data_IF_974346193564
#
_entry.id   IF_974346193564
#
_cell.length_a   1.000
_cell.length_b   1.000
_cell.length_c   1.000
_cell.angle_alpha   90.00
_cell.angle_beta   90.00
_cell.angle_gamma   90.00
#
_symmetry.space_group_name_H-M   'P 1'
#
loop_
_entity.id
_entity.type
_entity.pdbx_description
1 polymer ?
#
# COMPACT_ATOMS: atom_id res chain seq x y z
N UNK A 1 3.18 4.80 25.88
CA UNK A 1 1.53 3.84 24.71
C UNK A 1 2.71 4.31 23.09
N UNK A 2 2.67 3.42 22.71
CA UNK A 2 3.16 3.36 21.42
C UNK A 2 4.30 1.83 20.39
N UNK A 3 3.42 0.70 20.61
CA UNK A 3 4.28 -0.10 19.69
C UNK A 3 3.33 -0.54 18.75
N UNK A 4 2.00 0.27 18.35
CA UNK A 4 0.99 -0.30 16.99
C UNK A 4 0.68 0.49 16.49
N UNK A 5 0.90 2.24 16.69
CA UNK A 5 0.26 2.69 15.29
C UNK A 5 1.71 2.72 13.81
N UNK A 6 2.70 2.40 14.35
CA UNK A 6 3.78 2.48 13.23
C UNK A 6 3.12 1.27 12.17
N UNK A 7 2.67 0.11 12.05
CA UNK A 7 2.10 -0.89 11.20
C UNK A 7 1.52 -0.10 9.91
N UNK A 8 0.59 0.62 10.72
CA UNK A 8 -0.30 1.48 9.21
C UNK A 8 0.16 2.27 8.58
N UNK A 9 1.17 2.70 9.54
CA UNK A 9 1.95 3.95 8.57
C UNK A 9 3.02 2.94 7.56
N UNK A 10 3.61 2.03 7.75
CA UNK A 10 4.21 1.07 7.44
C UNK A 10 3.95 0.51 5.68
N UNK A 11 2.07 0.05 6.31
CA UNK A 11 1.26 -0.30 5.17
C UNK A 11 1.02 0.71 4.28
N UNK A 12 1.15 1.72 4.41
CA UNK A 12 0.66 3.03 3.68
C UNK A 12 2.02 3.18 2.93
N UNK A 13 3.42 3.45 3.34
CA UNK A 13 4.07 3.23 2.57
C UNK A 13 4.39 2.37 1.66
N UNK A 14 4.79 1.07 1.54
CA UNK A 14 4.77 0.20 1.08
C UNK A 14 3.78 0.10 -0.52
N UNK A 15 2.27 0.38 -0.02
CA UNK A 15 1.29 0.48 -1.03
C UNK A 15 1.93 1.95 -2.04
N UNK A 16 2.34 3.20 -1.10
CA UNK A 16 2.49 3.99 -2.18
C UNK A 16 3.86 3.69 -3.03
N UNK A 17 4.94 2.83 -2.17
CA UNK A 17 5.98 2.37 -3.56
C UNK A 17 5.71 1.49 -4.21
N UNK A 18 4.86 0.63 -4.05
CA UNK A 18 4.33 -0.18 -5.06
C UNK A 18 3.64 0.67 -5.71
N UNK A 19 3.15 1.65 -5.76
CA UNK A 19 2.03 2.25 -6.97
C UNK A 19 0.32 1.98 -6.59
N UNK A 20 0.58 1.03 -5.75
CA UNK A 20 -0.95 0.56 -5.32
C UNK A 20 -1.96 1.16 -5.21
N UNK A 21 -3.84 0.82 -5.51
CA UNK A 21 -4.32 1.37 -4.80
C UNK A 21 -4.70 0.81 -3.64
N UNK A 22 -5.85 1.01 -2.64
CA UNK A 22 -6.48 0.42 -1.26
C UNK A 22 -7.31 -0.35 -1.57
N UNK A 23 -7.80 -0.62 -3.07
CA UNK A 23 -8.69 -1.50 -3.88
C UNK A 23 -8.04 -2.62 -4.59
N UNK A 24 -6.45 -2.55 -5.15
CA UNK A 24 -5.92 -3.61 -4.99
C UNK A 24 -5.10 -4.62 -4.35
N UNK A 25 -4.88 -3.77 -3.34
CA UNK A 25 -4.31 -4.36 -1.98
C UNK A 25 -5.20 -5.54 -1.70
N UNK A 26 -6.53 -4.97 -1.17
CA UNK A 26 -7.64 -5.21 -0.48
C UNK A 26 -8.39 -6.60 -1.07
N UNK A 27 -8.17 -6.07 -2.16
CA UNK A 27 -8.74 -7.70 -3.11
C UNK A 27 -7.55 -8.55 -3.55
N UNK A 28 -5.83 -8.61 -3.46
CA UNK A 28 -5.16 -9.47 -3.80
C UNK A 28 -4.87 -10.25 -2.11
N UNK A 29 -5.28 -9.39 -1.04
CA UNK A 29 -5.32 -9.97 0.66
C UNK A 29 -6.66 -10.71 0.76
N UNK A 30 -7.91 -10.52 -0.04
CA UNK A 30 -9.12 -11.29 0.35
C UNK A 30 -9.18 -10.79 1.44
N UNK A 31 -9.12 -9.32 1.52
CA UNK A 31 -10.06 -8.33 2.64
C UNK A 31 -10.84 -7.17 2.29
N UNK A 32 -11.65 -6.84 3.43
CA UNK A 32 -12.44 -5.22 2.75
C UNK A 32 -11.74 -4.49 3.06
N UNK A 33 -11.92 -3.33 1.73
CA UNK A 33 -10.88 -1.83 1.49
C UNK A 33 -11.22 -0.59 2.81
N UNK A 34 -12.23 -0.98 3.48
CA UNK A 34 -12.29 -0.49 4.92
C UNK A 34 -11.79 -0.77 5.64
N UNK A 35 -11.19 -2.27 6.27
CA UNK A 35 -10.75 -3.19 6.83
C UNK A 35 -9.03 -2.32 6.73
N UNK A 36 -8.28 -2.60 5.37
CA UNK A 36 -7.44 -1.52 4.74
C UNK A 36 -7.15 -0.50 5.86
N UNK A 37 -8.15 0.34 5.23
CA UNK A 37 -8.28 1.92 5.24
C UNK A 37 -8.26 2.05 7.38
N UNK A 38 -9.08 1.43 7.90
CA UNK A 38 -8.45 1.38 9.56
C UNK A 38 -7.77 1.08 9.97
N UNK A 39 -6.96 -0.11 9.42
CA UNK A 39 -5.72 -0.55 9.42
C UNK A 39 -4.43 0.50 9.06
N UNK A 40 -4.88 1.62 8.23
CA UNK A 40 -3.44 2.42 7.73
C UNK A 40 -3.80 3.55 8.45
N UNK A 41 -5.29 4.32 9.11
CA UNK A 41 -5.39 5.09 10.04
C UNK A 41 -4.91 4.65 11.37
N UNK A 42 -4.35 3.81 11.62
CA UNK A 42 -4.39 2.95 12.82
C UNK A 42 -5.52 3.14 14.08
N UNK A 43 -6.63 3.10 13.13
CA UNK A 43 -7.96 2.77 13.76
C UNK A 43 -8.09 1.72 14.49
N UNK A 44 -7.67 0.34 13.67
CA UNK A 44 -7.53 -1.01 14.00
C UNK A 44 -6.16 -1.68 13.61
N UNK A 45 -6.07 -2.33 14.78
CA UNK A 45 -4.79 -3.08 14.95
C UNK A 45 -5.23 -4.34 14.25
N UNK A 46 -4.42 -4.96 12.81
CA UNK A 46 -4.58 -6.37 12.54
C UNK A 46 -3.99 -7.50 13.17
N UNK A 47 -4.91 -8.64 12.86
CA UNK A 47 -4.07 -9.75 13.79
C UNK A 47 -3.06 -10.24 13.16
N UNK A 48 -2.43 -10.80 13.91
CA UNK A 48 -0.87 -11.58 13.91
C UNK A 48 -1.24 -11.97 12.58
N UNK A 49 -2.42 -13.12 12.04
CA UNK A 49 -2.18 -13.32 10.70
C UNK A 49 -2.62 -12.45 9.45
N UNK A 50 -3.03 -11.29 9.56
CA UNK A 50 -3.38 -10.10 8.46
C UNK A 50 -2.31 -9.27 8.58
N UNK A 51 -1.25 -9.32 9.83
CA UNK A 51 -0.24 -8.71 9.74
C UNK A 51 1.24 -9.44 8.60
N UNK A 52 0.75 -11.08 8.77
CA UNK A 52 1.91 -11.92 8.21
C UNK A 52 1.29 -12.01 6.59
N UNK A 53 0.02 -11.67 6.50
CA UNK A 53 -0.60 -11.28 5.19
C UNK A 53 0.07 -10.44 4.18
N UNK A 54 0.25 -8.98 4.94
CA UNK A 54 0.98 -7.95 4.70
C UNK A 54 2.19 -8.15 4.32
N UNK A 55 2.77 -8.67 5.12
CA UNK A 55 4.32 -8.75 4.94
C UNK A 55 4.33 -9.80 4.15
N UNK A 56 3.86 -10.60 4.04
CA UNK A 56 4.26 -11.53 2.72
C UNK A 56 3.56 -11.10 1.27
N UNK A 57 2.95 -10.22 1.37
CA UNK A 57 2.50 -9.75 0.15
C UNK A 57 3.48 -8.59 -0.67
N UNK A 58 3.52 -7.72 0.48
CA UNK A 58 4.79 -7.19 -0.05
C UNK A 58 6.18 -7.38 -0.42
N UNK A 59 6.44 -8.48 0.78
CA UNK A 59 7.74 -9.34 0.44
C UNK A 59 7.46 -10.08 -1.27
N UNK A 60 6.83 -11.07 -1.20
CA UNK A 60 6.83 -11.38 -2.87
C UNK A 60 6.50 -10.33 -3.64
N UNK A 61 5.76 -9.16 -3.77
CA UNK A 61 6.15 -8.20 -4.82
C UNK A 61 7.30 -7.25 -4.52
N UNK A 62 7.90 -7.30 -3.77
CA UNK A 62 9.24 -6.40 -3.59
C UNK A 62 10.44 -7.50 -4.18
N UNK A 63 9.94 -9.03 -4.29
CA UNK A 63 11.16 -10.19 -4.73
C UNK A 63 10.80 -10.34 -6.70
N UNK A 64 9.67 -10.13 -6.62
CA UNK A 64 9.22 -10.21 -8.07
C UNK A 64 8.91 -8.83 -8.92
N UNK A 65 9.59 -7.76 -8.49
CA UNK A 65 9.79 -6.48 -8.86
C UNK A 65 11.02 -6.56 -9.59
N UNK A 66 10.97 -6.67 -10.81
CA UNK A 66 12.73 -6.40 -12.01
C UNK A 66 12.77 -5.79 -11.48
N UNK A 67 14.44 -5.06 -10.99
CA UNK A 67 14.59 -3.96 -10.41
C UNK A 67 14.63 -2.99 -11.72
N UNK A 68 14.07 -2.37 -11.82
CA UNK A 68 13.49 -0.97 -12.26
C UNK A 68 14.81 -0.19 -11.88
N UNK A 69 16.18 -0.10 -12.71
CA UNK A 69 16.95 0.06 -13.21
C UNK A 69 16.01 0.89 -14.47
N UNK A 70 15.84 2.36 -13.95
CA UNK A 70 15.76 3.58 -14.91
C UNK A 70 14.70 3.63 -15.31
N UNK A 71 14.61 4.96 -15.81
CA UNK A 71 13.07 5.22 -16.21
C UNK A 71 12.02 5.76 -15.22
N UNK A 72 11.73 6.53 -14.14
CA UNK A 72 11.39 7.99 -14.40
C UNK A 72 10.98 8.82 -15.21
N UNK A 73 11.25 9.16 -15.93
CA UNK A 73 11.38 10.25 -17.07
C UNK A 73 10.01 9.68 -17.81
N UNK A 74 8.85 10.56 -17.57
CA UNK A 74 8.08 11.23 -18.49
C UNK A 74 6.53 11.42 -17.78
N UNK A 75 6.72 12.92 -16.99
CA UNK A 75 5.78 14.13 -17.53
C UNK A 75 4.30 13.83 -17.91
N UNK A 76 3.31 14.29 -17.76
CA UNK A 76 1.81 14.91 -18.43
C UNK A 76 1.47 15.69 -17.18
N UNK A 77 1.80 16.90 -17.86
CA UNK A 77 0.39 18.05 -16.93
C UNK A 77 -0.39 18.27 -17.65
N UNK A 78 -2.15 17.80 -17.11
CA UNK A 78 -3.07 18.35 -17.59
C UNK A 78 -3.60 19.08 -17.70
N UNK A 79 -3.27 20.89 -18.43
CA UNK A 79 -3.98 21.76 -18.02
C UNK A 79 -5.61 22.04 -18.60
N UNK A 80 -6.27 22.23 -17.51
CA UNK A 80 -7.79 22.25 -17.85
C UNK A 80 -8.26 24.08 -17.99
N UNK A 81 -8.15 24.61 -19.18
CA UNK A 81 -8.62 25.77 -19.07
C UNK A 81 -10.10 25.41 -19.73
N UNK A 82 -11.32 25.87 -18.68
CA UNK A 82 -12.73 25.56 -19.47
C UNK A 82 -12.81 27.43 -19.84
N UNK A 83 -13.53 26.96 -20.76
CA UNK A 83 -14.25 28.14 -21.22
C UNK A 83 -14.81 29.59 -20.35
#
# INVERSE_FOLDING_TARGET
MGGDAGFGQRVTQWRKKSGLSRVDVAKALDIEKSYLQAVEEGRIFPTRLAQLGFEKFFELRRKNQPLQRGIFAQKKIYNKGFK
#
